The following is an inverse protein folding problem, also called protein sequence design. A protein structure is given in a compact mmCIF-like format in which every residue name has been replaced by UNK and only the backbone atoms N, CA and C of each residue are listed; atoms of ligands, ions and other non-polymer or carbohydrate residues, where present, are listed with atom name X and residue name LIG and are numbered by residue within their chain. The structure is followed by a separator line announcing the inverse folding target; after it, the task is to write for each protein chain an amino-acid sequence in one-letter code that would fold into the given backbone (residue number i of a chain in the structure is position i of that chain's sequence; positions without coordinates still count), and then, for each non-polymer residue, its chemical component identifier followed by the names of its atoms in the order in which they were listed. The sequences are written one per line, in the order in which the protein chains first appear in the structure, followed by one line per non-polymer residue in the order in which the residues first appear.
data_IF_900986565963
#
_entry.id   IF_900986565963
#
_cell.length_a   1.000
_cell.length_b   1.000
_cell.length_c   1.000
_cell.angle_alpha   90.00
_cell.angle_beta   90.00
_cell.angle_gamma   90.00
#
_symmetry.space_group_name_H-M   'P 1'
#
loop_
_entity.id
_entity.type
_entity.pdbx_description
1 polymer ?
#
# COMPACT_ATOMS: atom_id res chain seq x y z
N UNK A 1 -14.12 0.61 -23.28
CA UNK A 1 -13.00 1.24 -21.70
C UNK A 1 -13.91 0.93 -20.92
N UNK A 2 -12.62 0.06 -20.30
CA UNK A 2 -12.42 -1.03 -19.40
C UNK A 2 -13.37 -0.11 -17.78
N UNK A 3 -14.45 -0.26 -17.39
CA UNK A 3 -14.73 0.05 -16.14
C UNK A 3 -13.43 -0.05 -14.79
N UNK A 4 -13.30 1.42 -13.99
CA UNK A 4 -12.41 1.51 -13.04
C UNK A 4 -13.44 0.96 -11.91
N UNK A 5 -12.41 -0.19 -11.14
CA UNK A 5 -13.48 -1.07 -10.07
C UNK A 5 -11.82 0.15 -9.00
N UNK A 6 -12.04 1.07 -8.76
CA UNK A 6 -11.54 1.72 -7.52
C UNK A 6 -12.23 1.01 -6.10
N UNK A 7 -12.40 0.07 -5.61
CA UNK A 7 -12.92 0.04 -4.26
C UNK A 7 -11.80 1.01 -3.54
N UNK A 8 -13.50 2.05 -2.85
CA UNK A 8 -12.95 3.13 -1.84
C UNK A 8 -13.45 2.58 -0.60
N UNK A 9 -12.72 1.91 0.15
CA UNK A 9 -13.04 1.40 1.34
C UNK A 9 -13.31 2.80 2.57
N UNK A 10 -14.14 3.08 2.64
CA UNK A 10 -14.87 4.46 3.87
C UNK A 10 -14.71 3.52 4.76
N UNK A 11 -14.48 3.80 6.10
CA UNK A 11 -14.64 2.78 7.26
C UNK A 11 -14.87 1.58 7.29
N UNK A 12 -13.88 0.79 7.94
CA UNK A 12 -13.54 -0.76 7.97
C UNK A 12 -14.12 -1.02 9.75
N UNK A 13 -15.42 -1.52 9.80
CA UNK A 13 -15.57 -2.40 11.03
C UNK A 13 -15.27 -3.88 10.32
N UNK A 14 -13.98 -4.79 9.69
CA UNK A 14 -13.90 -5.81 9.58
C UNK A 14 -12.77 -5.99 10.02
N UNK A 15 -12.56 -7.33 11.17
CA UNK A 15 -11.47 -7.25 10.99
C UNK A 15 -10.56 -7.54 10.00
N UNK A 16 -9.33 -7.01 9.53
CA UNK A 16 -8.89 -6.95 8.59
C UNK A 16 -7.76 -8.17 8.96
N UNK A 17 -7.47 -9.30 8.38
CA UNK A 17 -7.26 -10.45 8.58
C UNK A 17 -5.68 -10.23 8.04
N UNK A 18 -5.13 -9.73 8.94
CA UNK A 18 -3.58 -9.14 8.20
C UNK A 18 -2.81 -10.75 8.83
N UNK A 19 -2.82 -12.19 8.91
CA UNK A 19 -2.65 -13.01 8.82
C UNK A 19 -1.98 -13.42 7.47
N UNK A 20 -2.88 -12.86 6.56
CA UNK A 20 -2.03 -12.95 5.01
C UNK A 20 -1.50 -11.81 4.30
N UNK A 21 -0.64 -11.12 5.43
CA UNK A 21 -0.10 -9.70 5.36
C UNK A 21 1.36 -10.65 5.75
N UNK A 22 1.80 -11.14 4.96
CA UNK A 22 3.68 -11.68 5.04
C UNK A 22 4.46 -10.03 4.18
N UNK A 23 4.35 -9.57 5.73
CA UNK A 23 5.42 -8.38 5.53
C UNK A 23 6.62 -8.43 5.09
N UNK A 24 6.84 -7.70 4.02
CA UNK A 24 8.35 -7.53 3.43
C UNK A 24 9.23 -6.69 4.18
N UNK A 25 8.43 -5.25 4.80
CA UNK A 25 9.66 -4.20 5.29
C UNK A 25 8.30 -3.61 5.86
N UNK A 26 9.01 -2.91 6.54
CA UNK A 26 8.45 -1.61 7.50
C UNK A 26 9.75 -0.40 8.25
N UNK A 27 8.87 0.80 7.36
CA UNK A 27 9.83 1.79 6.89
C UNK A 27 9.21 2.73 7.40
N UNK A 28 9.89 4.27 8.64
CA UNK A 28 9.57 5.40 8.81
C UNK A 28 9.01 6.01 7.58
N UNK A 29 7.79 6.67 7.51
CA UNK A 29 7.34 7.67 6.43
C UNK A 29 8.27 8.93 6.00
N UNK A 30 9.06 9.54 6.58
CA UNK A 30 9.70 10.36 6.98
C UNK A 30 11.12 9.98 6.23
N UNK A 31 11.35 8.42 5.48
CA UNK A 31 12.15 8.01 5.04
C UNK A 31 12.16 7.48 3.35
N UNK A 32 10.76 7.93 3.03
CA UNK A 32 10.25 7.89 2.19
C UNK A 32 10.24 8.86 1.02
N UNK A 33 11.68 9.70 0.25
CA UNK A 33 11.31 10.55 -0.51
C UNK A 33 10.53 10.46 -1.28
N UNK A 34 10.62 9.15 -2.50
CA UNK A 34 10.24 9.10 -3.58
C UNK A 34 9.72 7.85 -3.89
N UNK A 35 7.94 7.50 -3.99
CA UNK A 35 7.41 6.71 -4.09
C UNK A 35 7.75 5.66 -4.67
N UNK A 36 8.12 6.01 -6.26
CA UNK A 36 8.80 5.20 -7.46
C UNK A 36 9.56 4.77 -7.02
N UNK A 37 10.95 5.30 -6.89
CA UNK A 37 12.15 4.66 -6.15
C UNK A 37 12.31 3.89 -5.52
N UNK A 38 11.21 3.74 -3.95
CA UNK A 38 10.63 3.01 -3.00
C UNK A 38 10.59 1.82 -3.74
N UNK A 39 9.62 1.64 -4.07
CA UNK A 39 8.44 0.63 -4.67
C UNK A 39 9.42 -0.08 -5.31
N UNK A 40 10.24 0.65 -6.52
CA UNK A 40 11.01 -0.34 -7.64
C UNK A 40 12.04 -1.28 -6.78
N UNK A 41 12.43 -0.83 -5.66
CA UNK A 41 13.50 -1.51 -4.75
C UNK A 41 13.01 -2.66 -4.04
N UNK A 42 12.08 -2.71 -3.46
CA UNK A 42 10.83 -3.11 -2.38
C UNK A 42 10.54 -4.43 -3.23
N UNK A 43 9.62 -4.24 -4.32
CA UNK A 43 8.37 -4.94 -5.41
C UNK A 43 9.53 -6.00 -5.64
N UNK A 44 9.17 -7.28 -6.04
CA UNK A 44 9.24 -8.78 -6.73
C UNK A 44 9.08 -8.35 -7.82
N UNK A 45 9.76 -8.86 -9.02
CA UNK A 45 9.18 -8.70 -10.47
C UNK A 45 8.16 -9.27 -11.04
N UNK A 46 7.68 -10.24 -9.60
CA UNK A 46 6.55 -11.12 -10.21
C UNK A 46 5.62 -11.38 -9.09
N UNK A 47 4.82 -10.26 -8.72
CA UNK A 47 4.26 -10.31 -8.01
C UNK A 47 1.93 -9.98 -8.63
N UNK A 48 1.48 -10.68 -8.01
CA UNK A 48 -0.30 -10.64 -8.37
C UNK A 48 -0.42 -9.85 -7.42
N UNK A 49 -0.35 -9.14 -6.56
CA UNK A 49 -1.17 -8.20 -5.96
C UNK A 49 -0.39 -7.78 -4.24
N UNK A 50 -0.26 -6.37 -4.01
CA UNK A 50 0.36 -5.55 -3.16
C UNK A 50 -0.56 -4.73 -2.57
N UNK A 51 -0.53 -5.04 -1.26
CA UNK A 51 -1.20 -4.67 0.45
C UNK A 51 0.62 -3.50 0.80
N UNK A 52 -0.29 -2.19 0.43
CA UNK A 52 0.10 -1.32 1.79
C UNK A 52 -0.39 -0.88 2.59
N UNK A 53 0.29 -0.98 3.93
CA UNK A 53 -0.72 -0.32 5.08
C UNK A 53 0.22 1.07 5.66
N UNK A 54 -0.69 1.88 5.50
CA UNK A 54 -0.19 3.49 6.03
C UNK A 54 -0.99 3.92 7.03
N UNK A 55 -0.68 5.09 7.79
CA UNK A 55 -1.03 5.69 8.77
C UNK A 55 -2.38 6.59 8.58
N UNK A 56 -3.19 6.78 9.12
CA UNK A 56 -4.02 7.77 8.74
C UNK A 56 -4.07 9.10 8.83
N UNK A 57 -3.51 9.34 9.43
CA UNK A 57 -2.66 11.00 8.70
C UNK A 57 -2.11 11.02 7.41
N UNK A 58 -1.45 10.16 6.80
CA UNK A 58 -0.94 9.74 5.10
C UNK A 58 -2.18 9.50 4.45
N UNK A 59 -3.15 9.41 5.12
CA UNK A 59 -4.40 9.37 3.61
C UNK A 59 -4.52 9.87 2.64
N UNK A 60 -4.06 11.08 2.28
CA UNK A 60 -3.57 11.89 1.13
C UNK A 60 -2.65 11.43 -0.21
N UNK A 61 -1.76 10.57 0.68
CA UNK A 61 -0.96 10.13 0.34
C UNK A 61 -1.32 8.36 -0.98
N UNK A 62 -2.29 8.25 -0.34
CA UNK A 62 -3.11 6.69 -1.01
C UNK A 62 -2.91 6.65 -2.50
N UNK A 63 -3.74 7.65 -3.22
CA UNK A 63 -3.45 8.10 -4.56
C UNK A 63 -2.49 8.13 -5.45
N UNK A 64 -1.72 8.61 -4.82
CA UNK A 64 -0.10 9.12 -5.42
C UNK A 64 0.92 7.48 -5.42
N UNK A 65 0.65 7.07 -3.93
CA UNK A 65 1.09 5.45 -3.48
C UNK A 65 0.53 4.42 -4.97
N UNK A 66 -0.23 4.39 -5.16
CA UNK A 66 -1.32 3.55 -5.71
C UNK A 66 -0.94 3.19 -7.31
N UNK A 67 -0.42 4.85 -7.45
CA UNK A 67 0.02 5.35 -8.67
C UNK A 67 1.78 5.21 -9.17
N UNK A 68 1.92 5.27 -7.99
CA UNK A 68 3.53 4.64 -8.15
C UNK A 68 4.10 3.38 -8.19
N UNK A 69 2.98 2.36 -7.44
CA UNK A 69 2.84 1.16 -7.44
C UNK A 69 2.65 0.22 -9.13
N UNK A 70 1.65 1.16 -9.20
CA UNK A 70 1.21 0.83 -11.16
C UNK A 70 2.13 1.13 -12.50
N UNK A 71 2.95 2.38 -11.74
CA UNK A 71 4.00 2.62 -13.05
C UNK A 71 5.14 1.42 -12.68
N UNK A 72 5.25 0.90 -11.68
CA UNK A 72 6.84 0.30 -12.10
C UNK A 72 6.51 -1.45 -12.36
N UNK A 73 5.22 -1.82 -11.68
CA UNK A 73 4.71 -3.20 -12.40
C UNK A 73 3.26 -3.13 -12.72
N UNK A 74 2.81 -3.34 -13.59
CA UNK A 74 1.38 -3.26 -14.28
C UNK A 74 0.69 -4.68 -13.80
N UNK A 75 0.53 -4.24 -12.39
CA UNK A 75 -0.41 -4.60 -11.18
C UNK A 75 -1.38 -4.17 -10.88
N UNK A 76 -3.03 -4.88 -11.25
CA UNK A 76 -4.10 -4.63 -10.99
C UNK A 76 -4.36 -4.17 -9.69
N UNK A 77 -4.37 -5.28 -8.96
CA UNK A 77 -4.60 -5.67 -7.54
C UNK A 77 -3.76 -4.96 -6.38
N UNK A 78 -3.94 -3.77 -6.17
CA UNK A 78 -3.56 -2.97 -5.21
C UNK A 78 -4.19 -2.62 -4.19
N UNK A 79 -4.08 -2.61 -2.71
CA UNK A 79 -5.06 -2.77 -1.44
C UNK A 79 -3.95 -1.64 -0.81
N UNK A 80 -4.71 -0.58 -0.33
CA UNK A 80 -3.88 0.20 0.51
C UNK A 80 -5.44 0.29 1.32
N UNK A 81 -4.50 0.03 2.60
CA UNK A 81 -5.07 -0.15 4.11
C UNK A 81 -4.64 1.39 5.26
N UNK A 82 -5.80 1.77 5.81
CA UNK A 82 -5.51 2.76 6.63
C UNK A 82 -5.59 2.10 7.95
N UNK A 83 -4.17 2.35 8.46
CA UNK A 83 -4.05 2.17 10.59
C UNK A 83 -4.10 3.30 10.76
N UNK A 84 -4.96 3.26 12.27
CA UNK A 84 -4.73 4.22 13.27
C UNK A 84 -3.51 4.82 13.72
N UNK A 85 -3.36 6.22 14.33
CA UNK A 85 -1.86 6.74 14.02
C UNK A 85 -1.44 6.35 15.29
N UNK A 86 -1.92 5.36 16.30
CA UNK A 86 -1.48 4.84 17.80
C UNK A 86 -0.63 3.96 17.02
N UNK A 87 -0.40 3.19 15.81
CA UNK A 87 0.69 2.14 15.23
C UNK A 87 1.67 2.61 14.41
N UNK A 88 1.78 3.69 14.70
CA UNK A 88 3.78 4.07 14.25
C UNK A 88 3.43 5.12 12.69
N UNK A 89 4.29 5.96 12.54
CA UNK A 89 4.86 6.71 11.42
C UNK A 89 5.04 6.14 10.23
N UNK A 90 4.56 4.52 10.20
CA UNK A 90 5.38 3.49 9.18
C UNK A 90 4.74 3.15 7.99
N UNK A 91 5.84 2.88 6.91
CA UNK A 91 4.82 2.19 5.69
C UNK A 91 5.39 1.18 6.27
N UNK A 92 4.37 0.25 5.85
CA UNK A 92 4.52 -1.37 5.53
C UNK A 92 3.83 -1.83 4.51
N UNK A 93 4.81 -2.86 3.84
CA UNK A 93 4.32 -3.42 2.69
C UNK A 93 4.38 -4.75 2.99
N UNK A 94 3.26 -5.48 2.48
CA UNK A 94 2.91 -6.89 2.30
C UNK A 94 2.76 -7.39 0.48
N UNK A 95 3.02 -8.69 0.55
CA UNK A 95 2.75 -9.16 -0.68
C UNK A 95 2.02 -10.44 -0.24
N UNK A 96 1.29 -10.54 -1.80
CA UNK A 96 0.52 -12.16 -1.42
C UNK A 96 0.40 -12.30 -3.10
#
# INVERSE_FOLDING_TARGET
MKNLKVEKYYKIPMKLDLSECKRINEVPFSLVENYVKFFNFFLPRNISEVIVIIPKNKMSESEVIGHAIRKIRNIDNIKIILLSDKITNKFILCLK
#
